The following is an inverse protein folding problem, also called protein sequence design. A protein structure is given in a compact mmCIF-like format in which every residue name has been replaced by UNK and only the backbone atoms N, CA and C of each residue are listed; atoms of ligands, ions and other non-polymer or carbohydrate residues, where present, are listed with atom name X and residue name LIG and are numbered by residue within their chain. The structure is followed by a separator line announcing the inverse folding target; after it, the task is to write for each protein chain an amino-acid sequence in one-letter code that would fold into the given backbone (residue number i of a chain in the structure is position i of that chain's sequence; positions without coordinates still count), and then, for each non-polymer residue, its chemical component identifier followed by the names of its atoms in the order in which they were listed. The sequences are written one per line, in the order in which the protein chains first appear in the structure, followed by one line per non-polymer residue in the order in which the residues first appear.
data_IF_710251987346
#
_entry.id   IF_710251987346
#
_cell.length_a   1.000
_cell.length_b   1.000
_cell.length_c   1.000
_cell.angle_alpha   90.00
_cell.angle_beta   90.00
_cell.angle_gamma   90.00
#
_symmetry.space_group_name_H-M   'P 1'
#
loop_
_entity.id
_entity.type
_entity.pdbx_description
1 polymer ?
#
# COMPACT_ATOMS: atom_id res chain seq x y z
N UNK A 1 -22.37 14.77 11.17
CA UNK A 1 -20.98 14.84 10.93
C UNK A 1 -20.30 14.49 9.60
N UNK A 2 -19.03 15.26 10.18
CA UNK A 2 -18.20 15.58 8.51
C UNK A 2 -17.55 14.43 8.20
N UNK A 3 -17.83 13.90 7.51
CA UNK A 3 -16.83 12.74 6.80
C UNK A 3 -15.42 12.99 6.55
N UNK A 4 -14.92 12.81 7.75
CA UNK A 4 -13.62 12.50 7.34
C UNK A 4 -13.19 11.49 6.43
N UNK A 5 -12.90 11.75 5.31
CA UNK A 5 -11.82 11.53 4.23
C UNK A 5 -10.74 10.83 4.65
N UNK A 6 -10.32 9.83 4.62
CA UNK A 6 -8.99 8.77 5.08
C UNK A 6 -8.49 9.11 3.61
N UNK A 7 -7.27 9.89 3.79
CA UNK A 7 -6.41 9.60 2.89
C UNK A 7 -5.08 8.70 3.26
N UNK A 8 -5.01 7.32 2.66
CA UNK A 8 -3.27 7.11 2.89
C UNK A 8 -2.28 6.85 1.46
N UNK A 9 -1.33 6.78 1.49
CA UNK A 9 -0.35 6.72 0.61
C UNK A 9 0.33 5.40 1.09
N UNK A 10 0.99 4.65 -0.02
CA UNK A 10 1.83 3.47 -0.11
C UNK A 10 2.71 3.49 -1.15
N UNK A 11 3.71 3.27 -0.51
CA UNK A 11 5.02 3.56 -1.45
C UNK A 11 5.93 2.08 -0.92
N UNK A 12 6.92 2.14 -2.35
CA UNK A 12 7.88 0.53 -1.58
C UNK A 12 9.00 1.42 -2.06
N UNK A 13 9.96 1.11 -0.75
CA UNK A 13 11.67 1.13 -0.93
C UNK A 13 12.71 0.02 -1.09
N UNK A 14 13.49 0.26 -1.78
CA UNK A 14 14.75 -0.40 -1.44
C UNK A 14 15.36 -0.52 -0.57
N UNK A 15 15.91 -1.71 0.72
CA UNK A 15 16.71 -1.36 1.65
C UNK A 15 18.25 -0.67 1.27
N UNK A 16 18.86 -0.49 1.76
CA UNK A 16 20.38 0.50 1.02
C UNK A 16 21.12 -0.92 2.13
N UNK A 17 20.88 -1.89 2.68
CA UNK A 17 22.06 -2.63 3.46
C UNK A 17 21.98 -4.26 3.25
N UNK A 18 20.56 -4.48 2.63
CA UNK A 18 20.26 -5.88 2.28
C UNK A 18 19.12 -5.98 1.00
N UNK A 19 19.21 -7.47 0.31
CA UNK A 19 18.11 -7.59 -0.44
C UNK A 19 17.28 -7.43 -0.18
N UNK A 20 16.19 -6.37 0.03
CA UNK A 20 14.71 -6.58 0.54
C UNK A 20 14.16 -5.58 -0.05
N UNK A 21 12.84 -5.18 0.34
CA UNK A 21 11.80 -4.25 -0.06
C UNK A 21 11.04 -3.89 1.08
N UNK A 22 10.77 -2.80 1.03
CA UNK A 22 9.98 -1.99 2.61
C UNK A 22 8.38 -1.17 2.05
N UNK A 23 7.62 -1.63 2.33
CA UNK A 23 6.31 -1.14 2.17
C UNK A 23 6.40 0.13 3.11
N UNK A 24 5.97 1.24 2.54
CA UNK A 24 5.62 2.28 3.61
C UNK A 24 4.12 3.50 3.54
N UNK A 25 3.04 3.04 4.23
CA UNK A 25 1.81 3.81 4.56
C UNK A 25 2.01 5.01 5.21
N UNK A 26 2.05 6.03 4.39
CA UNK A 26 1.81 7.25 5.33
C UNK A 26 -0.15 8.07 4.79
N UNK A 27 0.32 8.78 6.10
CA UNK A 27 -1.30 9.32 6.36
C UNK A 27 -0.77 10.79 6.01
N UNK A 28 -1.34 12.30 4.87
CA UNK A 28 -1.36 13.65 5.55
C UNK A 28 -1.83 14.01 6.83
N UNK A 29 -0.57 14.87 7.35
CA UNK A 29 -1.00 15.42 8.82
C UNK A 29 -0.79 14.61 10.04
N UNK A 30 -0.59 13.01 9.78
CA UNK A 30 -0.22 11.87 10.82
C UNK A 30 1.01 11.08 10.73
N UNK A 31 2.07 11.50 11.60
CA UNK A 31 3.47 10.68 11.49
C UNK A 31 3.41 10.21 13.11
N UNK A 32 3.78 8.83 13.02
CA UNK A 32 4.76 8.86 12.24
C UNK A 32 4.59 7.82 10.83
N UNK A 33 4.87 7.68 9.94
CA UNK A 33 4.64 6.65 9.01
C UNK A 33 4.70 5.30 9.29
N UNK A 34 3.63 4.05 8.79
CA UNK A 34 3.82 3.28 9.36
C UNK A 34 4.76 2.42 8.42
N UNK A 35 5.21 1.48 8.41
CA UNK A 35 6.38 0.50 7.76
C UNK A 35 6.45 -0.99 7.95
N UNK A 36 6.65 -1.49 6.97
CA UNK A 36 6.88 -3.28 7.18
C UNK A 36 7.94 -3.67 5.63
N UNK A 37 8.60 -4.51 6.41
CA UNK A 37 8.96 -5.72 5.63
C UNK A 37 8.34 -6.56 4.81
N UNK A 38 8.46 -6.60 3.24
CA UNK A 38 8.06 -7.45 2.58
C UNK A 38 8.44 -8.88 2.22
N UNK A 39 8.34 -10.00 2.51
CA UNK A 39 8.78 -11.32 2.82
C UNK A 39 9.19 -11.81 1.54
N UNK A 40 10.02 -12.00 1.39
CA UNK A 40 10.73 -12.14 -0.11
C UNK A 40 10.18 -13.29 -0.80
N UNK A 41 9.94 -14.53 0.13
CA UNK A 41 9.31 -15.54 -0.61
C UNK A 41 8.05 -14.92 -1.23
N UNK A 42 6.88 -14.06 -0.70
CA UNK A 42 5.71 -13.32 -1.48
C UNK A 42 6.16 -11.99 -2.37
N UNK A 43 7.35 -11.85 -1.94
CA UNK A 43 7.99 -10.28 -2.96
C UNK A 43 8.15 -10.78 -4.41
N UNK A 44 7.29 -11.07 -5.31
CA UNK A 44 7.32 -11.66 -6.53
C UNK A 44 6.77 -10.41 -7.48
N UNK A 45 7.12 -11.10 -9.12
CA UNK A 45 6.81 -10.35 -9.98
C UNK A 45 6.04 -11.11 -11.18
N UNK A 46 4.59 -10.91 -10.96
CA UNK A 46 3.91 -9.39 -11.03
C UNK A 46 3.68 -9.45 -9.43
N UNK A 47 2.84 -8.19 -8.86
CA UNK A 47 2.41 -8.42 -7.65
C UNK A 47 1.43 -9.36 -7.39
N UNK A 48 1.33 -10.13 -6.05
CA UNK A 48 0.52 -11.50 -6.03
C UNK A 48 -0.44 -10.99 -5.07
N UNK A 49 -1.56 -11.44 -5.08
CA UNK A 49 -2.62 -11.14 -4.43
C UNK A 49 -2.90 -11.73 -3.07
N UNK A 50 -1.46 -12.69 -2.80
CA UNK A 50 -1.13 -13.65 -1.55
C UNK A 50 -0.35 -12.21 -0.48
N UNK A 51 0.68 -11.48 -1.57
CA UNK A 51 1.56 -10.35 -1.13
C UNK A 51 0.90 -9.04 -0.67
N UNK A 52 -0.36 -8.85 -1.08
CA UNK A 52 -1.08 -7.51 -0.58
C UNK A 52 -1.87 -7.99 0.25
N UNK A 53 -2.59 -9.39 0.71
CA UNK A 53 -3.14 -9.67 1.55
C UNK A 53 -2.66 -9.88 2.71
N UNK A 54 -0.98 -10.22 3.07
CA UNK A 54 -0.49 -10.55 3.78
C UNK A 54 -0.27 -8.97 4.58
N UNK A 55 0.11 -8.03 3.68
CA UNK A 55 0.27 -6.77 3.94
C UNK A 55 -0.93 -5.97 4.28
N UNK A 56 -1.92 -5.99 3.57
CA UNK A 56 -3.16 -5.38 4.46
C UNK A 56 -3.76 -6.22 5.77
N UNK A 57 -3.12 -6.92 6.22
CA UNK A 57 -4.06 -7.90 7.41
C UNK A 57 -2.65 -7.58 8.09
N UNK A 58 -1.87 -7.27 8.09
CA UNK A 58 -0.47 -6.80 9.18
C UNK A 58 -0.70 -5.89 9.14
N UNK A 59 -1.57 -4.83 8.61
CA UNK A 59 -1.74 -3.41 9.01
C UNK A 59 -2.91 -3.50 9.44
N UNK A 60 -4.24 -4.30 9.64
CA UNK A 60 -4.85 -4.70 10.48
C UNK A 60 -4.50 -5.04 11.78
N UNK A 61 -3.79 -6.00 11.92
CA UNK A 61 -3.19 -6.62 13.09
C UNK A 61 -2.58 -5.33 14.58
N UNK A 62 -1.79 -4.29 13.00
CA UNK A 62 -0.71 -3.43 13.95
C UNK A 62 -1.37 -2.50 14.18
N UNK A 63 -2.15 -1.74 13.33
CA UNK A 63 -2.86 -0.60 13.52
C UNK A 63 -4.97 -0.65 13.41
N UNK A 64 -5.47 -1.78 14.45
CA UNK A 64 -6.63 -2.02 13.72
C UNK A 64 -7.73 -0.59 13.96
N UNK A 65 -7.66 0.35 14.77
CA UNK A 65 -8.52 1.60 15.00
C UNK A 65 -8.16 2.55 13.75
N UNK A 66 -7.21 2.31 12.96
CA UNK A 66 -6.36 3.71 11.49
C UNK A 66 -7.30 2.36 10.56
N UNK A 67 -6.97 1.44 10.81
CA UNK A 67 -7.84 0.36 9.65
C UNK A 67 -9.18 0.10 9.29
N UNK A 68 -9.75 0.30 10.75
CA UNK A 68 -11.05 0.20 10.37
C UNK A 68 -11.35 1.70 9.42
N UNK A 69 -11.07 2.42 9.94
CA UNK A 69 -11.20 4.26 9.56
C UNK A 69 -10.68 3.95 7.81
N UNK A 70 -9.82 3.74 7.60
CA UNK A 70 -9.58 3.77 6.26
C UNK A 70 -10.44 2.42 5.31
N UNK A 71 -10.62 1.25 6.38
CA UNK A 71 -11.34 0.16 5.69
C UNK A 71 -10.32 -1.02 4.64
N UNK A 72 -10.90 -1.76 3.94
CA UNK A 72 -10.31 -2.96 3.49
C UNK A 72 -9.37 -3.04 2.45
N UNK A 73 -10.87 -2.88 1.38
CA UNK A 73 -10.79 -2.15 -0.02
C UNK A 73 -9.84 -1.17 -0.47
N UNK A 74 -9.72 0.32 0.64
CA UNK A 74 -8.81 1.34 0.44
C UNK A 74 -7.71 1.18 0.43
N UNK A 75 -7.42 0.17 1.44
CA UNK A 75 -5.99 -0.27 1.70
C UNK A 75 -5.40 -1.72 1.26
N UNK A 76 -6.75 -2.57 0.03
CA UNK A 76 -5.75 -3.12 -0.49
C UNK A 76 -5.33 -2.28 -2.12
N UNK A 77 -6.28 -1.80 -2.43
CA UNK A 77 -6.39 -0.52 -3.70
C UNK A 77 -5.27 -0.08 -3.60
N UNK A 78 -4.52 0.69 -2.48
CA UNK A 78 -2.85 1.39 -2.34
C UNK A 78 -2.23 0.64 -2.62
N UNK A 79 -2.17 -0.76 -1.65
CA UNK A 79 -1.09 -1.52 -1.76
C UNK A 79 -0.65 -2.15 -3.05
N UNK A 80 -1.81 -2.52 -2.99
CA UNK A 80 -1.70 -3.07 -4.89
C UNK A 80 -1.14 -2.26 -5.62
N UNK A 81 -1.50 -0.76 -5.59
CA UNK A 81 -1.20 0.08 -6.53
C UNK A 81 0.36 0.04 -6.92
N UNK A 82 0.77 0.54 -5.35
CA UNK A 82 2.38 0.29 -4.72
C UNK A 82 3.10 -0.73 -4.93
N UNK A 83 2.53 -1.73 -4.88
CA UNK A 83 3.32 -2.75 -5.63
C UNK A 83 3.43 -2.99 -6.71
N UNK A 84 2.51 -2.45 -7.52
CA UNK A 84 2.63 -3.18 -9.09
C UNK A 84 3.37 -1.90 -9.94
N UNK A 85 3.70 -0.77 -9.19
CA UNK A 85 4.43 0.54 -9.60
C UNK A 85 5.87 0.07 -9.37
N UNK A 86 6.26 -0.45 -8.03
CA UNK A 86 7.19 -0.86 -7.57
C UNK A 86 7.88 -2.02 -8.46
N UNK A 87 7.04 -2.78 -9.11
CA UNK A 87 7.69 -3.72 -10.16
C UNK A 87 7.88 -3.24 -11.56
N UNK A 88 7.24 -2.03 -12.14
CA UNK A 88 7.37 -1.39 -13.18
C UNK A 88 6.24 -2.40 -13.83
N UNK A 89 4.71 -2.83 -13.73
CA UNK A 89 3.74 -2.83 -13.85
C UNK A 89 2.81 -2.34 -14.18
N UNK A 90 2.97 -1.13 -13.80
CA UNK A 90 1.73 0.29 -13.47
C UNK A 90 2.43 1.22 -14.94
N UNK A 91 2.38 0.75 -16.23
CA UNK A 91 2.86 1.67 -17.42
C UNK A 91 2.06 0.73 -18.53
N UNK A 92 0.55 1.39 -18.65
CA UNK A 92 0.11 1.95 -20.12
C UNK A 92 -1.42 2.07 -19.86
N UNK A 93 -2.18 1.33 -18.92
CA UNK A 93 -3.74 1.46 -18.98
C UNK A 93 -4.26 2.03 -17.65
N UNK A 94 -3.38 3.27 -17.46
CA UNK A 94 -4.35 3.68 -16.11
C UNK A 94 -4.29 5.49 -16.25
N UNK A 95 -3.80 5.79 -17.65
CA UNK A 95 -3.74 7.18 -18.03
C UNK A 95 -5.04 7.71 -18.32
N UNK A 96 -6.14 6.86 -18.25
CA UNK A 96 -7.75 7.03 -18.70
C UNK A 96 -8.69 7.63 -17.98
N UNK A 97 -8.07 7.53 -16.27
CA UNK A 97 -8.78 7.91 -15.06
C UNK A 97 -9.39 9.54 -15.02
N UNK A 98 -9.01 9.92 -16.12
CA UNK A 98 -9.55 11.57 -16.01
C UNK A 98 -11.32 12.04 -15.52
N UNK A 99 -10.95 12.18 -14.76
CA UNK A 99 -11.97 12.39 -13.35
C UNK A 99 -13.50 12.79 -14.83
N UNK A 100 -14.13 11.94 -14.48
CA UNK A 100 -15.58 12.11 -15.13
C UNK A 100 -16.65 12.73 -14.32
N UNK A 101 -17.16 13.59 -14.73
CA UNK A 101 -17.63 14.63 -13.97
C UNK A 101 -19.00 14.54 -13.22
#
# INVERSE_FOLDING_TARGET
MDGLTFVVAAHVLERREDPGREIVLTRPGLAPAWRAELPMILDQRPATAALVEYVVKLYFRQMPVEADLIGWSALTGVVRLALARANGEADDAWEWAEVVA
#
